data_IF_019922172233
#
_entry.id   IF_019922172233
#
_cell.length_a   1.000
_cell.length_b   1.000
_cell.length_c   1.000
_cell.angle_alpha   90.00
_cell.angle_beta   90.00
_cell.angle_gamma   90.00
#
_symmetry.space_group_name_H-M   'P 1'
#
loop_
_entity.id
_entity.type
_entity.pdbx_description
1 polymer ?
#
# COMPACT_ATOMS: atom_id res chain seq x y z
N UNK A 1 28.74 3.71 -4.25
CA UNK A 1 28.37 3.80 -2.51
C UNK A 1 28.60 2.56 -2.67
N UNK A 2 29.31 1.95 -1.73
CA UNK A 2 29.02 0.67 -0.82
C UNK A 2 27.48 0.26 -0.48
N UNK A 3 26.83 -0.84 -0.72
CA UNK A 3 25.51 -1.20 -0.08
C UNK A 3 25.36 -1.98 0.44
N UNK A 4 25.03 -2.25 1.89
CA UNK A 4 25.54 -3.24 2.77
C UNK A 4 24.30 -3.77 3.71
N UNK A 5 23.85 -5.25 4.14
CA UNK A 5 22.75 -5.51 4.45
C UNK A 5 22.86 -5.05 6.01
N UNK A 6 21.73 -4.04 6.26
CA UNK A 6 22.21 -3.05 7.28
C UNK A 6 20.14 -3.58 8.15
N UNK A 7 20.46 -4.05 9.80
CA UNK A 7 19.15 -4.42 9.68
C UNK A 7 18.44 -3.19 10.46
N UNK A 8 17.33 -2.96 10.15
CA UNK A 8 16.65 -1.55 10.60
C UNK A 8 14.95 -1.66 11.50
N UNK A 9 15.02 -1.34 12.34
CA UNK A 9 13.72 -1.55 13.64
C UNK A 9 12.45 -0.80 12.69
N UNK A 10 11.62 -1.51 12.30
CA UNK A 10 10.47 -0.74 11.76
C UNK A 10 9.46 -0.21 13.15
N UNK A 11 9.11 1.31 12.65
CA UNK A 11 8.46 2.10 13.60
C UNK A 11 7.02 1.62 13.77
N UNK A 12 6.12 0.94 13.16
CA UNK A 12 5.02 0.27 13.37
C UNK A 12 4.74 -1.05 14.01
N UNK A 13 5.68 -1.87 14.11
CA UNK A 13 5.55 -3.17 14.57
C UNK A 13 6.55 -3.53 15.23
N UNK A 14 7.66 -2.81 15.47
CA UNK A 14 8.68 -2.84 15.70
C UNK A 14 10.04 -3.95 15.71
N UNK A 15 10.05 -5.09 14.63
CA UNK A 15 10.36 -6.02 14.41
C UNK A 15 11.88 -5.08 13.59
N UNK A 16 12.69 -6.15 14.00
CA UNK A 16 14.41 -5.75 13.10
C UNK A 16 13.52 -6.26 11.66
N UNK A 17 14.34 -5.65 10.64
CA UNK A 17 14.23 -6.65 9.09
C UNK A 17 15.61 -6.32 8.35
N UNK A 18 16.47 -6.66 7.89
CA UNK A 18 17.24 -6.60 6.92
C UNK A 18 16.96 -5.56 5.46
N UNK A 19 17.30 -4.89 5.60
CA UNK A 19 17.64 -3.28 4.86
C UNK A 19 18.90 -3.75 3.56
N UNK A 20 18.09 -4.77 2.69
CA UNK A 20 19.47 -5.59 1.51
C UNK A 20 20.37 -4.09 0.62
N UNK A 21 21.22 -4.72 0.27
CA UNK A 21 22.27 -4.20 -0.68
C UNK A 21 21.21 -3.70 -1.93
N UNK A 22 20.62 -4.16 -2.37
CA UNK A 22 19.60 -4.39 -4.01
C UNK A 22 18.66 -3.25 -3.28
N UNK A 23 18.28 -3.41 -2.20
CA UNK A 23 16.70 -2.71 -1.90
C UNK A 23 17.40 -1.05 -1.81
N UNK A 24 18.84 -0.78 -1.24
CA UNK A 24 19.25 0.40 -1.14
C UNK A 24 19.83 1.08 -2.93
N UNK A 25 20.20 -0.08 -3.53
CA UNK A 25 20.20 0.35 -5.18
C UNK A 25 18.72 0.80 -5.86
N UNK A 26 17.15 0.07 -5.35
CA UNK A 26 16.45 0.48 -6.05
C UNK A 26 15.77 1.66 -5.47
N UNK A 27 16.53 2.17 -4.31
CA UNK A 27 16.07 3.37 -3.83
C UNK A 27 16.69 4.74 -4.16
N UNK A 28 17.83 4.02 -4.21
CA UNK A 28 18.65 4.57 -4.64
C UNK A 28 18.46 5.01 -6.38
N UNK A 29 18.10 4.39 -7.12
CA UNK A 29 17.94 4.68 -8.89
C UNK A 29 16.20 5.29 -8.65
N UNK A 30 15.33 5.19 -7.94
CA UNK A 30 14.26 5.89 -7.25
C UNK A 30 13.86 7.14 -7.34
N UNK A 31 15.65 7.98 -6.26
CA UNK A 31 15.62 9.20 -6.19
C UNK A 31 14.81 8.95 -4.59
N UNK A 32 14.91 8.07 -3.67
CA UNK A 32 14.75 7.96 -2.49
C UNK A 32 16.32 7.87 -1.78
N UNK A 33 16.17 9.31 -1.15
CA UNK A 33 17.32 9.43 0.00
C UNK A 33 17.15 8.76 1.15
N UNK A 34 16.21 8.26 1.43
CA UNK A 34 15.82 7.67 2.71
C UNK A 34 15.66 6.14 2.88
N UNK A 35 16.19 5.45 3.93
CA UNK A 35 15.74 4.21 4.20
C UNK A 35 14.12 3.77 4.39
N UNK A 36 13.70 2.61 4.49
CA UNK A 36 12.36 2.41 4.81
C UNK A 36 12.21 2.53 6.19
N UNK A 37 11.19 3.71 6.93
CA UNK A 37 10.96 3.30 8.27
C UNK A 37 9.90 1.87 8.48
N UNK A 38 9.41 1.11 7.81
CA UNK A 38 8.41 0.15 7.85
C UNK A 38 8.95 -1.09 7.14
N UNK A 39 8.98 -2.06 7.67
CA UNK A 39 9.16 -3.48 7.12
C UNK A 39 8.18 -3.71 6.28
N UNK A 40 8.55 -4.60 5.20
CA UNK A 40 7.80 -4.91 4.02
C UNK A 40 6.55 -5.86 4.74
N UNK A 41 6.32 -6.45 5.94
CA UNK A 41 4.93 -6.95 5.82
C UNK A 41 3.84 -5.78 6.33
N UNK A 42 4.79 -4.73 6.87
CA UNK A 42 3.42 -3.78 7.36
C UNK A 42 3.36 -2.77 6.32
N UNK A 43 4.59 -2.38 5.11
CA UNK A 43 4.17 -1.62 3.65
C UNK A 43 2.96 -2.23 3.19
N UNK A 44 3.17 -4.10 2.91
CA UNK A 44 2.52 -4.91 2.27
C UNK A 44 1.11 -5.31 2.82
N UNK A 45 0.55 -5.17 3.98
CA UNK A 45 -0.40 -5.02 4.86
C UNK A 45 -1.17 -3.44 4.28
N UNK A 46 -0.59 -2.63 4.22
CA UNK A 46 -1.29 -1.32 4.55
C UNK A 46 -1.82 -0.96 2.71
N UNK A 47 -1.38 -1.75 1.42
CA UNK A 47 -1.69 -1.86 0.43
C UNK A 47 -2.67 -3.27 -0.04
N UNK A 48 -2.97 -4.16 1.03
CA UNK A 48 -3.66 -4.56 0.82
C UNK A 48 -5.15 -4.41 1.23
N UNK A 49 -5.10 -3.36 2.37
CA UNK A 49 -6.26 -2.98 3.07
C UNK A 49 -6.89 -1.75 1.97
N UNK A 50 -5.94 -1.22 1.41
CA UNK A 50 -6.76 -0.47 0.19
C UNK A 50 -6.90 -0.91 -1.05
N UNK A 51 -6.91 -2.54 -1.18
CA UNK A 51 -7.67 -3.47 -2.38
C UNK A 51 -8.71 -3.78 -1.72
N UNK A 52 -9.06 -3.79 -0.76
CA UNK A 52 -10.47 -4.27 -0.23
C UNK A 52 -11.50 -3.28 0.10
N UNK A 53 -11.08 -2.06 -0.10
CA UNK A 53 -11.57 -0.70 -0.23
C UNK A 53 -12.35 -0.16 -1.69
N UNK A 54 -11.38 -0.40 -2.95
CA UNK A 54 -11.35 -0.04 -3.95
C UNK A 54 -12.46 -1.19 -4.85
N UNK A 55 -13.29 -2.20 -3.75
CA UNK A 55 -13.90 -2.81 -4.53
C UNK A 55 -15.55 -2.67 -3.63
N UNK A 56 -15.75 -1.43 -2.85
CA UNK A 56 -16.78 -0.91 -2.71
C UNK A 56 -17.42 0.32 -3.49
N UNK A 57 -16.63 0.82 -4.14
CA UNK A 57 -16.82 2.12 -4.51
C UNK A 57 -17.27 1.77 -6.55
N UNK A 58 -17.23 0.63 -7.06
CA UNK A 58 -17.41 0.19 -8.25
C UNK A 58 -19.15 -0.57 -8.36
N UNK A 59 -19.51 -1.05 -7.48
CA UNK A 59 -20.82 -1.32 -7.60
C UNK A 59 -21.66 0.09 -8.50
N UNK A 60 -21.39 0.30 -9.56
CA UNK A 60 -22.59 0.85 -10.18
C UNK A 60 -24.12 0.86 -9.76
N UNK A 61 -24.79 1.65 -8.89
CA UNK A 61 -25.94 2.19 -8.50
C UNK A 61 -26.84 0.99 -9.83
N UNK A 62 -27.51 -0.31 -9.13
CA UNK A 62 -28.55 -0.70 -10.56
C UNK A 62 -29.57 0.07 -9.55
N UNK A 63 -29.74 1.28 -9.73
CA UNK A 63 -31.22 1.93 -9.24
C UNK A 63 -32.05 1.49 -10.04
N UNK A 64 -33.52 1.09 -9.52
CA UNK A 64 -34.22 -0.05 -10.05
C UNK A 64 -35.20 1.41 -10.92
N UNK A 65 -35.55 1.23 -11.57
CA UNK A 65 -36.29 2.22 -12.81
C UNK A 65 -37.93 2.09 -12.29
N UNK A 66 -38.03 3.35 -11.71
CA UNK A 66 -39.51 3.47 -10.91
C UNK A 66 -40.32 4.23 -11.81
N UNK A 67 -40.62 3.55 -13.27
CA UNK A 67 -41.66 3.92 -13.78
C UNK A 67 -42.63 3.31 -14.25
N UNK A 68 -43.68 3.32 -13.71
CA UNK A 68 -45.17 3.24 -13.09
C UNK A 68 -46.08 3.79 -11.89
N UNK A 69 -46.07 5.18 -12.12
CA UNK A 69 -47.68 5.51 -11.68
C UNK A 69 -48.05 6.84 -12.30
N UNK A 70 -49.02 6.25 -13.23
CA UNK A 70 -50.00 7.60 -14.04
C UNK A 70 -50.84 8.16 -12.62
N UNK A 71 -50.50 9.82 -12.42
CA UNK A 71 -51.06 10.97 -12.08
C UNK A 71 -52.65 10.84 -12.59
N UNK A 72 -53.76 10.94 -12.23
CA UNK A 72 -55.09 11.00 -12.06
C UNK A 72 -54.93 12.50 -12.25
#
# INVERSE_FOLDING_TARGET
MSYEDTPIVCRDCGTTFIFTAGEQEFYAQKGFMHAPVRCPTCRRARKQSRRNDQQRTNTGQNKPDRSSEPHP
#
